data_IF_421528695479
#
_entry.id   IF_421528695479
#
_cell.length_a   1.000
_cell.length_b   1.000
_cell.length_c   1.000
_cell.angle_alpha   90.00
_cell.angle_beta   90.00
_cell.angle_gamma   90.00
#
_symmetry.space_group_name_H-M   'P 1'
#
loop_
_entity.id
_entity.type
_entity.pdbx_description
1 polymer ?
#
# COMPACT_ATOMS: atom_id res chain seq x y z
N UNK A 1 25.42 -20.16 66.34
CA UNK A 1 24.01 -19.79 66.02
C UNK A 1 24.15 -18.37 65.13
N UNK A 2 24.46 -17.13 65.38
CA UNK A 2 24.79 -15.73 64.48
C UNK A 2 25.31 -15.95 63.34
N UNK A 3 26.28 -17.29 63.01
CA UNK A 3 26.65 -16.86 61.57
C UNK A 3 25.92 -17.36 60.49
N UNK A 4 25.00 -18.84 60.92
CA UNK A 4 23.62 -19.05 59.95
C UNK A 4 22.76 -18.17 59.93
N UNK A 5 22.45 -17.28 61.02
CA UNK A 5 21.35 -16.26 60.66
C UNK A 5 21.69 -15.16 59.37
N UNK A 6 22.87 -14.78 59.61
CA UNK A 6 23.79 -13.82 58.49
C UNK A 6 23.14 -14.22 57.17
N UNK A 7 23.65 -15.26 57.27
CA UNK A 7 23.77 -16.39 55.98
C UNK A 7 22.50 -16.66 55.36
N UNK A 8 21.30 -17.03 56.01
CA UNK A 8 20.08 -16.99 55.51
C UNK A 8 19.17 -15.40 55.30
N UNK A 9 19.72 -14.50 55.88
CA UNK A 9 19.45 -13.38 55.97
C UNK A 9 19.83 -12.65 54.47
N UNK A 10 21.29 -13.01 54.14
CA UNK A 10 21.32 -12.43 52.68
C UNK A 10 20.89 -13.51 51.50
N UNK A 11 21.04 -14.81 51.84
CA UNK A 11 20.15 -15.46 51.09
C UNK A 11 18.78 -14.46 50.38
N UNK A 12 18.07 -14.51 51.79
CA UNK A 12 16.50 -13.54 51.53
C UNK A 12 16.71 -12.59 50.49
N UNK A 13 17.96 -11.59 51.22
CA UNK A 13 17.99 -10.31 49.99
C UNK A 13 18.12 -10.37 48.83
N UNK A 14 19.04 -11.63 48.03
CA UNK A 14 19.31 -11.95 47.00
C UNK A 14 18.26 -12.22 46.46
N UNK A 15 17.47 -12.94 46.72
CA UNK A 15 15.80 -13.73 46.61
C UNK A 15 15.24 -12.64 46.02
N UNK A 16 14.92 -11.37 47.27
CA UNK A 16 14.03 -10.49 46.72
C UNK A 16 14.72 -9.70 45.72
N UNK A 17 15.34 -9.27 45.50
CA UNK A 17 16.20 -8.94 44.59
C UNK A 17 16.20 -9.49 43.08
N UNK A 18 16.27 -10.94 43.04
CA UNK A 18 16.17 -11.65 41.99
C UNK A 18 14.55 -11.64 41.62
N UNK A 19 13.53 -11.74 42.07
CA UNK A 19 11.74 -11.30 42.32
C UNK A 19 11.46 -10.30 41.72
N UNK A 20 11.95 -9.11 42.33
CA UNK A 20 12.02 -7.99 41.75
C UNK A 20 12.34 -7.74 40.08
N UNK A 21 13.60 -8.54 39.88
CA UNK A 21 14.33 -8.06 39.05
C UNK A 21 13.38 -8.98 37.66
N UNK A 22 12.72 -10.09 37.96
CA UNK A 22 11.40 -11.04 37.31
C UNK A 22 10.68 -10.16 37.05
N UNK A 23 9.89 -9.55 38.04
CA UNK A 23 8.45 -8.90 37.92
C UNK A 23 8.65 -8.00 37.10
N UNK A 24 10.24 -6.80 37.46
CA UNK A 24 10.21 -5.87 36.26
C UNK A 24 10.45 -6.41 34.55
N UNK A 25 10.95 -7.79 34.50
CA UNK A 25 11.28 -8.50 32.68
C UNK A 25 9.80 -8.44 32.86
N UNK A 26 9.08 -8.72 33.56
CA UNK A 26 7.37 -9.54 33.07
C UNK A 26 6.56 -8.47 32.66
N UNK A 27 6.84 -7.60 33.60
CA UNK A 27 5.54 -6.46 33.28
C UNK A 27 6.42 -5.96 32.10
N UNK A 28 7.44 -5.84 31.89
CA UNK A 28 8.18 -4.98 30.30
C UNK A 28 7.95 -6.16 28.98
N UNK A 29 7.82 -7.27 29.52
CA UNK A 29 7.57 -8.21 28.29
C UNK A 29 5.77 -8.37 27.97
N UNK A 30 5.15 -7.83 29.22
CA UNK A 30 3.98 -7.94 28.65
C UNK A 30 3.20 -6.29 28.29
N UNK A 31 4.12 -5.25 28.45
CA UNK A 31 3.45 -3.99 27.57
C UNK A 31 4.35 -4.13 26.82
N UNK A 32 5.35 -4.61 25.86
CA UNK A 32 5.79 -5.01 24.79
C UNK A 32 5.09 -6.05 23.47
N UNK A 33 4.28 -6.86 24.62
CA UNK A 33 3.20 -8.14 23.96
C UNK A 33 2.02 -7.38 23.37
N UNK A 34 1.29 -5.94 24.16
CA UNK A 34 0.31 -5.04 24.08
C UNK A 34 0.69 -4.30 22.71
N UNK A 35 2.23 -3.72 23.17
CA UNK A 35 2.56 -2.83 21.90
C UNK A 35 2.44 -3.70 20.57
N UNK A 36 3.05 -4.66 20.31
CA UNK A 36 3.45 -5.80 19.74
C UNK A 36 2.30 -5.99 18.98
N UNK A 37 1.03 -5.90 19.25
CA UNK A 37 -0.52 -6.62 19.19
C UNK A 37 -0.97 -5.52 19.03
N UNK A 38 -0.94 -4.45 18.76
CA UNK A 38 -1.48 -2.81 18.81
C UNK A 38 -0.57 -2.76 17.27
N UNK A 39 0.74 -2.78 16.81
CA UNK A 39 1.09 -2.42 15.65
C UNK A 39 0.74 -3.25 14.50
N UNK A 40 0.58 -4.68 14.79
CA UNK A 40 0.16 -5.81 13.92
C UNK A 40 -1.31 -4.94 13.23
N UNK A 41 -1.99 -4.59 14.35
CA UNK A 41 -3.48 -4.49 13.65
C UNK A 41 -3.41 -2.94 13.26
N UNK A 42 -2.60 -1.97 13.38
CA UNK A 42 -1.82 -0.71 12.97
C UNK A 42 -1.66 -1.42 11.04
N UNK A 43 -0.52 -1.94 10.85
CA UNK A 43 -0.28 -2.76 9.54
C UNK A 43 -1.48 -2.96 9.40
N UNK A 44 -2.31 -3.93 9.48
CA UNK A 44 -3.30 -4.61 8.69
C UNK A 44 -4.40 -3.32 8.12
N UNK A 45 -4.52 -2.12 9.23
CA UNK A 45 -5.54 -1.37 8.09
C UNK A 45 -4.83 -0.73 7.39
N UNK A 46 -2.93 0.34 7.70
CA UNK A 46 -2.35 0.49 7.00
C UNK A 46 -2.67 0.04 5.34
N UNK A 47 -2.13 -1.62 5.36
CA UNK A 47 -2.16 -1.99 4.51
C UNK A 47 -3.30 -2.51 3.17
N UNK A 48 -4.55 -2.48 4.43
CA UNK A 48 -5.92 -2.57 3.54
C UNK A 48 -6.55 -1.17 2.74
N UNK A 49 -5.87 0.08 3.54
CA UNK A 49 -5.91 1.49 3.22
C UNK A 49 -5.10 1.98 1.98
N UNK A 50 -3.86 1.18 2.02
CA UNK A 50 -2.83 1.45 1.05
C UNK A 50 -3.84 0.45 -0.30
N UNK A 51 -4.11 -0.82 -0.07
CA UNK A 51 -4.68 -1.65 -1.42
C UNK A 51 -5.75 -0.90 -2.07
N UNK A 52 -6.68 -0.04 -0.91
CA UNK A 52 -8.36 0.62 -1.71
C UNK A 52 -7.17 1.96 -2.13
N UNK A 53 -6.43 2.48 -1.72
CA UNK A 53 -5.94 3.83 -2.61
C UNK A 53 -5.45 3.24 -4.13
N UNK A 54 -4.47 2.14 -3.71
CA UNK A 54 -3.58 1.18 -5.10
C UNK A 54 -5.05 1.45 -6.18
N UNK A 55 -6.35 0.66 -5.56
CA UNK A 55 -7.11 0.57 -6.32
C UNK A 55 -7.82 1.73 -6.63
N UNK A 56 -7.80 2.81 -6.28
CA UNK A 56 -8.38 3.90 -6.55
C UNK A 56 -8.02 4.21 -7.38
N UNK A 57 -6.33 4.69 -7.63
CA UNK A 57 -5.28 5.22 -8.37
C UNK A 57 -5.55 4.41 -9.68
N UNK A 58 -5.62 3.08 -9.59
CA UNK A 58 -5.96 2.43 -10.80
C UNK A 58 -6.83 2.57 -11.58
N UNK A 59 -8.57 2.74 -11.15
CA UNK A 59 -9.42 3.08 -11.76
C UNK A 59 -9.28 3.39 -12.81
N UNK A 60 -9.02 4.70 -13.17
CA UNK A 60 -8.31 5.35 -14.50
C UNK A 60 -7.98 4.85 -15.22
N UNK A 61 -7.00 4.01 -14.53
CA UNK A 61 -5.82 3.45 -15.56
C UNK A 61 -6.17 2.49 -16.37
N UNK A 62 -5.84 2.32 -17.76
CA UNK A 62 -6.27 1.59 -18.67
C UNK A 62 -5.03 0.49 -18.90
N UNK A 63 -4.93 -0.67 -18.91
CA UNK A 63 -3.37 -1.09 -19.28
C UNK A 63 -4.08 -1.94 -20.70
N UNK A 64 -3.02 -1.43 -21.13
CA UNK A 64 -3.23 -2.05 -22.91
C UNK A 64 -1.51 -2.92 -22.79
N UNK A 65 -2.21 -4.28 -23.30
CA UNK A 65 -1.53 -5.08 -23.60
C UNK A 65 -1.32 -5.55 -25.50
N UNK A 66 -0.46 -5.94 -25.63
CA UNK A 66 -0.14 -6.22 -27.17
C UNK A 66 -0.08 -5.15 -28.35
N UNK A 67 1.33 -3.93 -27.71
CA UNK A 67 1.09 -3.29 -28.77
C UNK A 67 2.14 -3.67 -29.83
N UNK A 68 1.70 -3.55 -31.01
CA UNK A 68 2.52 -4.04 -32.21
C UNK A 68 3.99 -3.23 -31.86
N UNK A 69 5.18 -4.40 -32.38
CA UNK A 69 6.41 -4.67 -32.40
C UNK A 69 7.16 -2.77 -33.01
N UNK A 70 5.58 -1.95 -33.81
CA UNK A 70 6.96 -1.09 -34.63
C UNK A 70 5.96 0.30 -33.89
N UNK A 71 5.12 0.56 -32.89
CA UNK A 71 5.09 1.53 -32.10
C UNK A 71 6.18 2.45 -31.51
N UNK A 72 6.46 3.27 -31.70
CA UNK A 72 7.98 3.62 -31.19
C UNK A 72 7.40 4.17 -29.87
N UNK A 73 7.69 3.67 -28.91
CA UNK A 73 7.04 3.64 -27.83
C UNK A 73 7.43 5.22 -27.09
N UNK A 74 8.17 6.51 -27.76
CA UNK A 74 8.16 7.69 -27.69
C UNK A 74 6.71 8.83 -27.84
N UNK A 75 5.73 8.01 -28.47
CA UNK A 75 4.83 8.99 -28.68
C UNK A 75 3.80 7.71 -28.11
N UNK A 76 3.65 7.38 -27.07
CA UNK A 76 2.57 6.37 -26.21
C UNK A 76 1.85 6.93 -26.18
N UNK A 77 1.33 8.12 -25.98
CA UNK A 77 0.00 9.18 -26.03
C UNK A 77 -0.90 9.00 -27.05
N UNK A 78 -0.01 9.85 -28.51
CA UNK A 78 -0.70 9.43 -29.84
C UNK A 78 -1.04 8.29 -30.44
N UNK A 79 -0.97 7.09 -29.62
CA UNK A 79 -0.85 5.89 -30.06
C UNK A 79 -2.17 5.30 -29.36
N UNK A 80 -2.22 5.77 -27.84
CA UNK A 80 -3.25 5.58 -27.00
C UNK A 80 -4.40 6.25 -27.17
N UNK A 81 -4.43 7.26 -27.72
CA UNK A 81 -5.18 8.10 -28.23
C UNK A 81 -6.16 7.65 -29.85
N UNK A 82 -5.38 7.45 -30.51
CA UNK A 82 -5.80 7.09 -31.95
C UNK A 82 -6.56 5.69 -31.67
N UNK A 83 -5.66 4.97 -30.63
CA UNK A 83 -6.32 3.24 -30.71
C UNK A 83 -7.71 3.47 -30.26
N UNK A 84 -7.89 4.48 -29.16
CA UNK A 84 -9.55 4.77 -28.72
C UNK A 84 -10.53 5.54 -29.46
N UNK A 85 -10.10 6.30 -30.23
CA UNK A 85 -10.80 7.17 -31.29
C UNK A 85 -11.22 5.74 -32.29
N UNK A 86 -10.65 4.68 -32.31
CA UNK A 86 -10.82 3.93 -33.44
C UNK A 86 -12.10 2.42 -32.95
N UNK A 87 -11.97 2.48 -31.63
CA UNK A 87 -12.49 1.71 -30.91
C UNK A 87 -14.02 2.15 -30.63
N UNK A 88 -14.32 3.76 -29.87
CA UNK A 88 -15.38 4.09 -29.60
C UNK A 88 -16.00 4.94 -30.99
N UNK A 89 -15.53 4.45 -32.21
CA UNK A 89 -15.89 4.83 -33.75
C UNK A 89 -16.25 6.86 -33.19
N UNK A 90 -15.07 7.07 -32.77
CA UNK A 90 -15.55 8.73 -32.19
C UNK A 90 -14.49 9.61 -33.37
N UNK A 91 -15.03 10.94 -33.69
CA UNK A 91 -14.08 12.00 -34.80
C UNK A 91 -12.58 12.27 -33.74
N UNK A 92 -13.24 12.81 -32.44
CA UNK A 92 -12.03 12.94 -31.52
C UNK A 92 -12.75 12.46 -29.96
N UNK A 93 -11.68 12.22 -28.98
CA UNK A 93 -12.46 11.98 -28.05
C UNK A 93 -12.72 12.97 -27.10
N UNK A 94 -14.10 12.87 -26.95
CA UNK A 94 -14.96 13.47 -26.27
C UNK A 94 -14.07 13.86 -24.60
N UNK A 95 -14.42 15.15 -24.29
CA UNK A 95 -13.99 15.92 -22.45
C UNK A 95 -14.27 14.44 -21.76
N UNK A 96 -15.40 13.65 -22.11
CA UNK A 96 -14.84 12.05 -21.18
C UNK A 96 -14.11 11.26 -21.36
N UNK A 97 -13.71 11.40 -22.43
CA UNK A 97 -12.42 10.36 -22.34
C UNK A 97 -10.80 11.04 -22.79
N UNK A 98 -10.75 12.08 -21.72
CA UNK A 98 -9.30 12.40 -21.94
C UNK A 98 -8.34 11.76 -21.65
N UNK A 99 -7.26 11.70 -22.45
CA UNK A 99 -6.06 10.63 -21.61
C UNK A 99 -5.58 11.96 -21.06
N UNK A 100 -4.97 11.74 -19.37
CA UNK A 100 -3.81 12.76 -18.82
C UNK A 100 -2.67 12.11 -19.19
N UNK A 101 -2.20 10.70 -18.85
CA UNK A 101 -0.98 10.41 -19.56
C UNK A 101 -0.96 8.82 -20.13
N UNK A 102 0.21 8.53 -20.71
CA UNK A 102 0.32 7.22 -20.98
C UNK A 102 1.58 7.06 -21.28
N UNK A 103 2.16 6.21 -20.36
CA UNK A 103 3.09 5.10 -20.08
C UNK A 103 3.68 3.88 -20.52
N UNK A 104 4.96 3.72 -21.36
CA UNK A 104 5.08 2.19 -20.85
C UNK A 104 5.99 1.83 -19.78
N UNK A 105 5.46 0.50 -19.58
CA UNK A 105 5.99 0.49 -18.24
C UNK A 105 7.48 0.11 -18.71
N UNK A 106 8.46 -0.11 -17.82
CA UNK A 106 9.79 -0.01 -17.95
C UNK A 106 9.91 -1.78 -17.52
N UNK A 107 9.35 -2.03 -19.06
CA UNK A 107 10.14 -3.78 -19.66
C UNK A 107 11.29 -3.28 -19.87
N UNK A 108 12.53 -4.76 -20.02
CA UNK A 108 13.52 -4.44 -20.38
C UNK A 108 13.60 -4.43 -22.15
N UNK A 109 14.58 -3.21 -22.81
CA UNK A 109 14.61 -3.02 -23.72
C UNK A 109 14.45 -3.85 -24.68
N UNK A 110 13.75 -4.06 -25.88
CA UNK A 110 12.72 -4.85 -26.63
C UNK A 110 13.99 -6.36 -27.14
N UNK A 111 13.56 -7.47 -26.40
CA UNK A 111 14.49 -8.37 -26.85
C UNK A 111 13.85 -9.00 -28.27
N UNK A 112 13.78 -9.76 -29.51
CA UNK A 112 13.18 -10.40 -30.45
C UNK A 112 12.61 -11.41 -29.76
N UNK A 113 11.31 -11.84 -29.50
CA UNK A 113 10.56 -13.07 -28.89
C UNK A 113 10.19 -12.87 -27.45
N UNK A 114 10.42 -11.49 -27.13
CA UNK A 114 9.75 -10.96 -25.51
C UNK A 114 8.32 -10.86 -25.57
N UNK A 115 7.84 -11.05 -24.28
CA UNK A 115 5.94 -10.20 -24.45
C UNK A 115 6.38 -8.81 -24.74
N UNK A 116 5.17 -8.86 -25.71
CA UNK A 116 4.88 -7.58 -25.62
C UNK A 116 5.04 -6.60 -24.29
N UNK A 117 5.36 -5.45 -24.54
CA UNK A 117 5.39 -4.24 -23.65
C UNK A 117 3.98 -3.84 -23.24
N UNK A 118 3.19 -3.91 -21.97
CA UNK A 118 2.23 -3.22 -21.91
C UNK A 118 2.83 -1.77 -21.44
N UNK A 119 1.33 -0.55 -21.86
CA UNK A 119 1.20 0.73 -21.51
C UNK A 119 0.16 0.90 -21.09
N UNK A 120 0.75 2.14 -19.65
CA UNK A 120 -0.37 2.28 -18.50
C UNK A 120 -0.90 3.65 -18.90
N UNK A 121 -2.19 4.02 -19.43
CA UNK A 121 -3.10 4.91 -19.93
C UNK A 121 -3.58 5.54 -18.62
N UNK A 122 -3.65 6.32 -18.46
CA UNK A 122 -4.58 7.24 -17.32
C UNK A 122 -5.22 8.46 -18.24
N UNK A 123 -7.10 8.45 -17.63
CA UNK A 123 -7.91 8.89 -17.74
C UNK A 123 -8.03 10.06 -17.15
N UNK A 124 -8.05 11.12 -17.64
CA UNK A 124 -8.65 12.45 -17.21
C UNK A 124 -10.00 12.13 -16.56
N UNK A 125 -11.15 11.63 -16.85
CA UNK A 125 -12.42 12.27 -16.67
C UNK A 125 -13.53 10.71 -16.41
N UNK A 126 -12.39 9.86 -15.57
CA UNK A 126 -13.22 8.66 -15.62
C UNK A 126 -14.28 8.93 -14.08
N UNK A 127 -15.87 8.30 -14.85
CA UNK A 127 -16.64 8.36 -13.85
C UNK A 127 -16.64 6.98 -12.99
N UNK A 128 -16.36 6.88 -11.88
CA UNK A 128 -16.24 6.03 -10.92
C UNK A 128 -18.38 5.82 -10.39
N UNK A 129 -18.61 4.92 -11.02
CA UNK A 129 -20.40 5.03 -10.75
C UNK A 129 -20.69 4.16 -9.67
N UNK A 130 -19.51 3.54 -9.39
CA UNK A 130 -20.17 2.35 -8.04
C UNK A 130 -19.67 2.79 -6.65
N UNK A 131 -19.09 3.99 -6.34
CA UNK A 131 -18.42 4.60 -4.63
C UNK A 131 -18.76 6.30 -5.06
N UNK A 132 -20.32 6.37 -4.80
CA UNK A 132 -20.61 7.64 -4.64
C UNK A 132 -20.00 8.04 -2.73
N UNK A 133 -20.12 7.22 -1.98
CA UNK A 133 -20.33 7.87 -0.53
C UNK A 133 -18.60 7.38 0.70
N UNK A 134 -18.03 8.01 0.53
CA UNK A 134 -16.79 7.99 0.93
C UNK A 134 -16.41 9.54 1.31
N UNK A 135 -16.29 10.65 0.95
CA UNK A 135 -16.47 11.94 1.06
C UNK A 135 -16.94 12.52 2.25
N UNK A 136 -17.69 12.07 2.88
CA UNK A 136 -18.11 12.45 4.12
C UNK A 136 -17.63 12.09 5.67
N UNK A 137 -16.13 12.36 5.19
CA UNK A 137 -15.60 12.18 6.65
C UNK A 137 -16.12 13.13 7.76
N UNK A 138 -17.16 12.41 8.91
CA UNK A 138 -17.45 13.35 9.73
C UNK A 138 -16.52 14.39 10.49
N UNK A 139 -16.16 15.51 10.70
CA UNK A 139 -15.26 15.98 11.33
C UNK A 139 -16.22 16.01 12.69
N UNK A 140 -16.44 14.70 13.64
CA UNK A 140 -17.20 15.11 14.91
C UNK A 140 -15.63 14.79 15.91
N UNK A 141 -14.92 15.70 16.20
CA UNK A 141 -14.07 16.64 16.97
C UNK A 141 -14.79 15.88 18.64
N UNK A 142 -14.15 14.78 19.39
CA UNK A 142 -14.30 14.35 20.50
C UNK A 142 -13.92 15.60 22.00
N UNK A 143 -15.06 16.00 22.24
CA UNK A 143 -15.24 16.99 23.75
C UNK A 143 -13.77 17.48 24.12
#
# INVERSE_FOLDING_TARGET
MHMRIRLLERQQTHIDKAECQISDIENTADQQGKSLKNLKVDLETMKAINEDLGARSHRSNLRIIEISKSVNMRCAYDYAESMLIGIFCHDSLSSMFTVERAQALLAPKFVPGAPPCPITVKLLHYKDTHYPEYGKRQNTTPT
#
